data_IF_604683821002
#
_entry.id   IF_604683821002
#
_cell.length_a   1.000
_cell.length_b   1.000
_cell.length_c   1.000
_cell.angle_alpha   90.00
_cell.angle_beta   90.00
_cell.angle_gamma   90.00
#
_symmetry.space_group_name_H-M   'P 1'
#
loop_
_entity.id
_entity.type
_entity.pdbx_description
1 polymer ?
#
# COMPACT_ATOMS: atom_id res chain seq x y z
N UNK A 1 10.88 -4.35 5.40
CA UNK A 1 9.82 -3.31 5.38
C UNK A 1 8.56 -2.48 4.92
N UNK A 2 7.85 -2.09 5.34
CA UNK A 2 6.32 -2.32 5.45
C UNK A 2 5.89 -2.42 4.10
N UNK A 3 6.05 -2.39 2.84
CA UNK A 3 5.61 -3.31 1.94
C UNK A 3 5.22 -4.51 1.90
N UNK A 4 6.32 -5.55 1.94
CA UNK A 4 5.88 -7.13 2.46
C UNK A 4 5.50 -7.09 3.43
N UNK A 5 5.33 -6.56 4.25
CA UNK A 5 4.24 -6.39 5.62
C UNK A 5 2.52 -6.72 4.89
N UNK A 6 2.60 -5.29 4.42
CA UNK A 6 1.55 -5.14 3.89
C UNK A 6 0.26 -6.52 2.75
N UNK A 7 1.75 -6.90 2.21
CA UNK A 7 1.51 -7.78 0.76
C UNK A 7 0.81 -8.41 1.54
N UNK A 8 1.39 -9.73 2.48
CA UNK A 8 1.53 -10.73 3.30
C UNK A 8 0.82 -10.67 4.31
N UNK A 9 0.23 -9.51 4.36
CA UNK A 9 -0.94 -9.45 5.19
C UNK A 9 -2.33 -9.01 4.33
N UNK A 10 -2.63 -8.54 3.03
CA UNK A 10 -3.64 -8.37 2.52
C UNK A 10 -3.97 -10.08 2.18
N UNK A 11 -2.61 -10.84 1.15
CA UNK A 11 -2.76 -11.63 1.03
C UNK A 11 -3.80 -13.16 1.95
N UNK A 12 -2.94 -13.14 3.54
CA UNK A 12 -3.85 -13.91 4.00
C UNK A 12 -4.86 -12.86 4.33
N UNK A 13 -5.01 -12.00 4.59
CA UNK A 13 -6.76 -11.20 4.81
C UNK A 13 -7.62 -11.77 3.26
N UNK A 14 -7.46 -12.09 2.11
CA UNK A 14 -7.92 -12.41 1.55
C UNK A 14 -8.70 -13.86 1.12
N UNK A 15 -7.50 -14.64 1.81
CA UNK A 15 -7.71 -16.10 2.09
C UNK A 15 -8.47 -16.53 2.91
N UNK A 16 -8.27 -15.60 4.47
CA UNK A 16 -8.83 -16.20 5.69
C UNK A 16 -10.14 -15.63 5.37
N UNK A 17 -11.67 -16.49 6.02
CA UNK A 17 -12.50 -16.16 5.90
C UNK A 17 -12.72 -15.32 7.43
N UNK A 18 -12.00 -14.68 7.96
CA UNK A 18 -12.26 -14.07 9.42
C UNK A 18 -11.88 -12.66 9.15
N UNK A 19 -13.06 -12.18 10.06
CA UNK A 19 -13.61 -10.95 9.92
C UNK A 19 -12.42 -9.94 10.94
N UNK A 20 -12.12 -8.84 10.08
CA UNK A 20 -11.30 -8.32 11.33
C UNK A 20 -11.99 -7.23 12.43
N UNK A 21 -11.47 -7.13 13.73
CA UNK A 21 -11.80 -6.26 14.31
C UNK A 21 -12.02 -5.03 14.33
N UNK A 22 -12.32 -4.34 15.32
CA UNK A 22 -12.68 -2.33 14.11
C UNK A 22 -11.21 -2.04 14.71
N UNK A 23 -10.17 -2.32 15.60
CA UNK A 23 -8.89 -2.29 15.76
C UNK A 23 -7.68 -2.65 14.80
N UNK A 24 -8.30 -3.78 14.35
CA UNK A 24 -7.45 -4.43 12.96
C UNK A 24 -7.63 -4.05 12.03
N UNK A 25 -9.08 -3.27 11.58
CA UNK A 25 -9.32 -2.59 10.33
C UNK A 25 -8.91 -1.43 10.81
N UNK A 26 -8.37 -0.46 11.70
CA UNK A 26 -7.97 0.81 11.96
C UNK A 26 -6.16 0.84 11.78
N UNK A 27 -5.66 -0.20 12.02
CA UNK A 27 -4.52 -0.77 11.99
C UNK A 27 -4.24 -0.90 10.40
N UNK A 28 -4.89 -1.80 9.47
CA UNK A 28 -4.85 -1.86 8.66
C UNK A 28 -5.14 -0.82 7.01
N UNK A 29 -5.82 0.24 7.41
CA UNK A 29 -6.08 1.57 6.72
C UNK A 29 -4.38 1.87 6.98
N UNK A 30 -3.93 2.48 8.72
CA UNK A 30 -2.92 2.87 8.80
C UNK A 30 -2.10 2.73 7.77
N UNK A 31 -1.66 0.97 7.90
CA UNK A 31 -0.74 0.85 7.62
C UNK A 31 -0.65 0.82 5.52
N UNK A 32 -2.09 0.84 5.04
CA UNK A 32 -2.12 1.40 3.70
C UNK A 32 -1.47 2.85 3.16
N UNK A 33 -1.90 3.31 4.30
CA UNK A 33 -1.59 5.16 4.04
C UNK A 33 -0.17 5.13 4.60
N UNK A 34 0.47 4.49 5.19
CA UNK A 34 2.15 4.62 5.46
C UNK A 34 2.58 4.05 4.32
N UNK A 35 2.16 2.91 4.00
CA UNK A 35 2.87 2.03 2.52
C UNK A 35 2.96 3.54 1.10
N UNK A 36 1.58 3.76 1.19
CA UNK A 36 1.09 4.58 0.28
C UNK A 36 2.20 6.20 0.04
N UNK A 37 2.16 6.46 1.50
CA UNK A 37 3.27 7.69 1.81
C UNK A 37 5.06 7.48 1.53
N UNK A 38 5.09 6.15 1.95
CA UNK A 38 6.89 6.02 1.67
C UNK A 38 6.99 5.57 0.32
N UNK A 39 6.20 5.04 -0.26
CA UNK A 39 6.39 5.24 -2.11
C UNK A 39 6.23 6.62 -2.44
N UNK A 40 5.27 7.58 -2.27
CA UNK A 40 5.28 8.36 -2.53
C UNK A 40 6.43 9.73 -1.95
N UNK A 41 7.05 9.70 -1.04
CA UNK A 41 7.67 10.31 -0.33
C UNK A 41 9.09 9.90 -1.23
N UNK A 42 9.51 8.30 -1.51
CA UNK A 42 10.38 8.04 -1.94
C UNK A 42 10.86 8.61 -3.55
N UNK A 43 9.65 8.72 -4.33
CA UNK A 43 9.65 8.98 -5.89
C UNK A 43 9.84 10.29 -5.72
N UNK A 44 9.11 11.19 -4.89
CA UNK A 44 9.55 12.00 -4.84
C UNK A 44 10.88 12.91 -4.27
N UNK A 45 11.78 12.80 -3.67
CA UNK A 45 13.05 12.20 -3.20
C UNK A 45 13.84 11.95 -4.10
N UNK A 46 13.54 10.91 -4.80
CA UNK A 46 14.45 10.31 -6.29
C UNK A 46 14.48 11.64 -7.55
N UNK A 47 13.04 12.56 -7.62
CA UNK A 47 12.91 13.44 -8.70
C UNK A 47 13.57 14.87 -8.09
N UNK A 48 13.48 15.15 -6.78
CA UNK A 48 14.47 16.48 -6.24
C UNK A 48 15.60 16.62 -7.30
N UNK A 49 15.24 18.28 -7.35
CA UNK A 49 16.51 18.57 -8.25
C UNK A 49 17.67 18.83 -7.73
N UNK A 50 17.98 18.45 -6.17
CA UNK A 50 19.39 18.56 -5.50
C UNK A 50 19.53 16.86 -5.15
N UNK A 51 18.77 16.05 -5.93
CA UNK A 51 19.11 14.12 -5.37
C UNK A 51 20.14 14.46 -6.39
N UNK A 52 21.35 13.31 -6.24
CA UNK A 52 22.32 12.88 -6.55
C UNK A 52 21.70 12.22 -7.98
N UNK A 53 23.19 11.77 -9.14
CA UNK A 53 22.65 11.01 -9.93
C UNK A 53 21.86 9.41 -9.71
N UNK A 54 22.85 8.70 -9.04
CA UNK A 54 22.63 7.45 -8.32
C UNK A 54 20.75 7.89 -7.36
N UNK A 55 20.59 8.24 -6.86
CA UNK A 55 19.32 8.49 -6.37
C UNK A 55 18.10 8.81 -6.99
N UNK A 56 18.08 9.44 -8.52
CA UNK A 56 17.31 9.90 -9.25
C UNK A 56 17.50 8.48 -10.02
N UNK A 57 18.27 7.63 -10.45
CA UNK A 57 18.11 6.26 -10.86
C UNK A 57 16.97 5.28 -10.17
N UNK A 58 17.04 5.30 -8.82
CA UNK A 58 16.87 4.67 -7.75
C UNK A 58 14.80 4.42 -8.20
N UNK A 59 14.17 5.90 -8.96
CA UNK A 59 12.94 5.53 -9.10
C UNK A 59 12.69 5.04 -10.61
N UNK A 60 13.65 4.61 -11.08
CA UNK A 60 13.46 3.74 -12.73
C UNK A 60 13.94 2.48 -11.74
N UNK A 61 15.06 2.06 -11.28
CA UNK A 61 15.52 0.90 -10.74
C UNK A 61 14.54 0.00 -10.35
N UNK A 62 13.70 0.80 -9.57
CA UNK A 62 12.75 0.24 -8.82
C UNK A 62 11.18 0.29 -9.58
N UNK A 63 10.64 0.89 -10.44
CA UNK A 63 9.64 1.38 -10.61
C UNK A 63 8.80 1.83 -10.43
N UNK A 64 9.14 2.78 -9.59
CA UNK A 64 8.63 3.45 -8.44
C UNK A 64 6.91 3.75 -8.32
N UNK A 65 6.34 3.96 -10.13
CA UNK A 65 5.04 4.24 -9.88
C UNK A 65 4.36 3.39 -10.56
N UNK A 66 4.96 1.96 -10.92
CA UNK A 66 4.19 0.67 -11.24
C UNK A 66 3.93 -0.07 -9.90
N UNK A 67 5.46 0.50 -9.01
CA UNK A 67 5.05 -0.52 -7.81
C UNK A 67 4.24 0.23 -6.71
N UNK A 68 4.17 1.45 -6.90
CA UNK A 68 3.06 2.39 -5.88
C UNK A 68 1.88 2.16 -6.72
N UNK A 69 1.48 2.01 -7.95
CA UNK A 69 0.07 1.67 -8.41
C UNK A 69 -0.21 0.07 -7.53
N UNK A 70 0.72 -0.68 -7.88
CA UNK A 70 0.15 -2.63 -7.52
C UNK A 70 0.05 -2.27 -6.24
N UNK A 71 1.27 -2.07 -5.57
CA UNK A 71 1.32 -2.17 -4.22
C UNK A 71 0.46 -1.90 -3.15
N UNK A 72 0.64 -0.09 -3.56
CA UNK A 72 0.02 0.90 -2.58
C UNK A 72 -1.22 1.41 -2.93
N UNK A 73 -1.99 1.08 -4.02
CA UNK A 73 -3.21 1.34 -4.51
C UNK A 73 -4.09 0.06 -4.71
N UNK A 74 -3.71 -0.68 -5.77
CA UNK A 74 -4.39 -1.73 -6.55
C UNK A 74 -4.70 -2.80 -5.50
N UNK A 75 -4.20 -3.17 -4.79
CA UNK A 75 -3.91 -4.66 -3.89
C UNK A 75 -4.75 -3.97 -2.96
N UNK A 76 -4.57 -3.29 -2.29
CA UNK A 76 -5.76 -2.96 -1.08
C UNK A 76 -7.21 -2.29 -1.64
N UNK A 77 -7.33 -1.87 -3.11
CA UNK A 77 -8.77 -2.03 -3.46
C UNK A 77 -9.02 -3.18 -3.77
N UNK A 78 -8.28 -3.96 -4.16
CA UNK A 78 -8.78 -5.33 -5.01
C UNK A 78 -9.20 -5.96 -3.35
N UNK A 79 -8.74 -5.99 -2.52
CA UNK A 79 -9.16 -6.82 -1.09
C UNK A 79 -10.32 -6.27 -0.28
N UNK A 80 -10.57 -5.24 -0.16
CA UNK A 80 -11.79 -4.50 -0.17
C UNK A 80 -12.81 -4.96 -0.74
N UNK A 81 -13.03 -4.92 -2.40
CA UNK A 81 -13.58 -5.38 -3.23
C UNK A 81 -13.69 -6.71 -2.91
N UNK A 82 -12.92 -7.81 -3.08
CA UNK A 82 -13.39 -9.48 -2.83
C UNK A 82 -13.74 -9.67 -1.46
N UNK A 83 -13.67 -9.27 -0.66
CA UNK A 83 -14.84 -8.68 1.00
C UNK A 83 -15.70 -8.24 1.23
N UNK A 84 -16.49 -7.85 0.19
CA UNK A 84 -17.81 -7.20 0.12
C UNK A 84 -18.84 -8.49 0.11
N UNK A 85 -19.78 -8.04 1.49
CA UNK A 85 -20.48 -6.87 1.74
C UNK A 85 -19.46 -6.37 3.23
N UNK A 86 -18.35 -7.02 3.72
CA UNK A 86 -18.11 -7.08 5.05
C UNK A 86 -17.03 -5.52 5.10
N UNK A 87 -16.72 -5.17 4.19
CA UNK A 87 -15.99 -4.08 3.90
C UNK A 87 -16.42 -2.74 3.76
N UNK A 88 -17.92 -2.82 3.46
CA UNK A 88 -18.88 -1.64 2.65
C UNK A 88 -18.67 -0.76 3.87
N UNK A 89 -18.47 -0.30 5.01
CA UNK A 89 -18.90 0.06 5.99
C UNK A 89 -17.41 1.42 6.55
N UNK A 90 -16.33 0.31 6.03
CA UNK A 90 -14.57 0.72 5.74
C UNK A 90 -14.63 1.63 4.86
N UNK A 91 -15.45 1.66 3.33
CA UNK A 91 -15.33 1.92 2.45
C UNK A 91 -15.53 3.57 2.42
N UNK A 92 -16.74 3.52 3.19
CA UNK A 92 -17.58 4.59 3.03
C UNK A 92 -17.18 6.26 3.91
N UNK A 93 -16.07 6.02 4.48
CA UNK A 93 -15.92 6.74 6.24
C UNK A 93 -14.63 7.65 5.53
#
# INVERSE_FOLDING_TARGET
>A
MVESKAIEFYQQYVESREDLSAPQWRALIALHRTLLQEHHDFYLASLHPSASAPVKQLAEKYSMPTRMWRYGIHLFLDMLYRRLPDTLEHMTT
#
